data_IF_263233769428
#
_entry.id   IF_263233769428
#
_cell.length_a   1.000
_cell.length_b   1.000
_cell.length_c   1.000
_cell.angle_alpha   90.00
_cell.angle_beta   90.00
_cell.angle_gamma   90.00
#
_symmetry.space_group_name_H-M   'P 1'
#
loop_
_entity.id
_entity.type
_entity.pdbx_description
1 polymer ?
#
# COMPACT_ATOMS: atom_id res chain seq x y z
N UNK A 1 -30.50 -5.37 24.33
CA UNK A 1 -30.26 -5.13 22.30
C UNK A 1 -28.95 -4.99 21.91
N UNK A 2 -28.77 -6.46 21.07
CA UNK A 2 -27.87 -6.58 21.09
C UNK A 2 -27.59 -6.21 19.78
N UNK A 3 -26.58 -5.10 19.00
CA UNK A 3 -26.17 -4.43 18.00
C UNK A 3 -26.00 -5.63 17.13
N UNK A 4 -26.32 -5.67 15.91
CA UNK A 4 -25.85 -6.89 14.67
C UNK A 4 -24.03 -6.57 14.70
N UNK A 5 -24.10 -7.42 14.15
CA UNK A 5 -22.37 -7.55 13.48
C UNK A 5 -22.33 -7.06 12.09
N UNK A 6 -23.55 -6.14 11.45
CA UNK A 6 -23.46 -5.44 10.08
C UNK A 6 -23.23 -3.96 10.86
N UNK A 7 -24.07 -3.40 12.01
CA UNK A 7 -23.82 -2.04 12.49
C UNK A 7 -22.36 -1.98 13.12
N UNK A 8 -21.84 -3.33 13.78
CA UNK A 8 -20.64 -3.06 14.35
C UNK A 8 -19.94 -3.01 13.37
N UNK A 9 -19.58 -3.74 11.98
CA UNK A 9 -18.65 -3.67 11.27
C UNK A 9 -18.92 -2.08 10.50
N UNK A 10 -20.41 -1.35 10.31
CA UNK A 10 -20.07 -0.12 9.45
C UNK A 10 -19.80 0.99 10.30
N UNK A 11 -20.05 0.58 12.10
CA UNK A 11 -19.43 1.64 12.73
C UNK A 11 -17.79 1.27 12.83
N UNK A 12 -17.22 0.21 13.14
CA UNK A 12 -15.64 -0.08 12.57
C UNK A 12 -15.23 0.76 11.73
N UNK A 13 -16.33 0.62 10.58
CA UNK A 13 -15.81 0.49 9.66
C UNK A 13 -15.45 2.54 9.10
N UNK A 14 -16.40 3.05 9.88
CA UNK A 14 -16.32 4.47 9.62
C UNK A 14 -15.50 4.98 10.84
N UNK A 15 -15.41 4.41 11.66
CA UNK A 15 -13.86 4.72 12.74
C UNK A 15 -12.32 4.88 12.17
N UNK A 16 -12.38 3.60 11.31
CA UNK A 16 -11.25 3.42 10.99
C UNK A 16 -10.85 4.38 9.55
N UNK A 17 -11.91 4.75 9.07
CA UNK A 17 -11.69 5.80 8.33
C UNK A 17 -11.14 7.03 8.28
N UNK A 18 -11.71 7.60 9.30
CA UNK A 18 -11.89 8.47 10.54
C UNK A 18 -10.10 9.01 11.03
N UNK A 19 -9.89 7.80 11.44
CA UNK A 19 -8.52 7.31 12.06
C UNK A 19 -7.37 7.61 10.67
N UNK A 20 -7.73 6.61 9.27
CA UNK A 20 -6.83 6.91 8.81
C UNK A 20 -6.83 8.14 7.88
N UNK A 21 -7.82 9.04 8.09
CA UNK A 21 -7.81 9.99 7.53
C UNK A 21 -7.30 11.11 8.33
N UNK A 22 -7.03 11.10 9.72
CA UNK A 22 -6.42 11.69 10.62
C UNK A 22 -5.30 11.87 11.04
N UNK A 23 -5.01 10.57 10.90
CA UNK A 23 -3.00 10.25 11.01
C UNK A 23 -2.40 10.92 9.65
N UNK A 24 -3.15 10.59 8.25
CA UNK A 24 -2.04 10.86 7.68
C UNK A 24 -2.12 12.59 7.43
N UNK A 25 -3.29 13.17 7.47
CA UNK A 25 -3.60 14.47 7.46
C UNK A 25 -2.68 15.28 8.69
N UNK A 26 -2.92 14.46 9.98
CA UNK A 26 -1.96 15.17 10.26
C UNK A 26 -0.51 15.10 10.16
N UNK A 27 0.81 14.15 9.98
CA UNK A 27 1.44 13.81 9.22
C UNK A 27 1.91 14.26 7.83
N UNK A 28 0.98 14.37 7.15
CA UNK A 28 1.22 14.83 6.22
C UNK A 28 1.63 16.88 6.54
N UNK A 29 0.77 17.07 7.12
CA UNK A 29 0.70 18.55 8.05
C UNK A 29 2.25 19.05 8.36
N UNK A 30 2.64 17.87 9.54
CA UNK A 30 3.86 17.44 10.16
C UNK A 30 4.84 17.82 8.73
N UNK A 31 4.91 16.83 7.90
CA UNK A 31 6.08 16.93 7.05
C UNK A 31 6.03 18.16 5.92
N UNK A 32 5.05 18.53 5.62
CA UNK A 32 4.84 19.53 4.89
C UNK A 32 5.43 20.98 5.50
N UNK A 33 5.66 21.13 6.85
CA UNK A 33 5.81 22.39 7.68
C UNK A 33 7.27 23.10 7.10
N UNK A 34 8.15 22.36 6.55
CA UNK A 34 9.31 22.67 6.10
C UNK A 34 9.06 22.86 4.30
N UNK A 35 7.94 22.79 3.88
CA UNK A 35 7.82 22.95 2.11
C UNK A 35 7.52 24.58 2.33
N UNK A 36 6.33 25.14 3.64
CA UNK A 36 6.49 26.90 3.43
C UNK A 36 7.20 27.79 3.14
N UNK A 37 8.99 27.15 3.48
CA UNK A 37 9.90 27.98 3.27
C UNK A 37 10.40 27.28 1.72
N UNK A 38 10.29 26.41 0.95
CA UNK A 38 10.54 26.19 -0.08
C UNK A 38 9.99 26.39 -1.11
N UNK A 39 8.74 27.38 -1.29
CA UNK A 39 7.68 27.32 -2.43
C UNK A 39 8.82 28.86 -3.65
N UNK A 40 10.19 28.88 -2.97
CA UNK A 40 11.09 29.91 -3.66
C UNK A 40 11.89 29.21 -3.76
N UNK A 41 12.75 27.33 -3.54
CA UNK A 41 13.27 26.87 -3.86
C UNK A 41 13.33 25.90 -5.16
N UNK A 42 14.51 25.97 -5.69
CA UNK A 42 14.08 24.76 -7.16
C UNK A 42 13.35 23.64 -7.26
N UNK A 43 13.07 23.06 -8.31
CA UNK A 43 11.59 22.23 -8.08
C UNK A 43 12.61 20.78 -7.53
N UNK A 44 13.72 20.49 -8.09
CA UNK A 44 14.68 19.18 -7.14
C UNK A 44 14.63 19.35 -5.69
N UNK A 45 14.87 20.35 -5.13
CA UNK A 45 14.77 20.39 -3.34
C UNK A 45 13.81 20.72 -3.60
N UNK A 46 12.55 21.07 -3.91
CA UNK A 46 10.82 21.21 -2.91
C UNK A 46 10.68 19.61 -3.26
N UNK A 47 10.75 19.32 -4.34
CA UNK A 47 10.96 17.34 -4.72
C UNK A 47 11.09 16.69 -3.72
N UNK A 48 12.62 16.86 -3.16
CA UNK A 48 13.42 15.97 -2.09
C UNK A 48 12.06 16.54 -0.70
N UNK A 49 11.74 17.63 0.00
CA UNK A 49 11.46 17.91 0.48
C UNK A 49 9.74 17.57 0.65
N UNK A 50 8.83 17.47 -0.38
CA UNK A 50 7.84 16.43 -0.48
C UNK A 50 7.46 15.37 -0.15
N UNK A 51 9.01 14.18 -0.40
CA UNK A 51 8.97 12.78 -0.67
C UNK A 51 8.34 12.09 0.58
N UNK A 52 8.77 12.63 2.22
CA UNK A 52 8.82 12.11 2.78
C UNK A 52 6.80 12.35 3.44
N UNK A 53 6.08 13.38 2.82
CA UNK A 53 4.80 13.33 3.10
C UNK A 53 3.82 12.27 1.69
N UNK A 54 4.70 11.90 0.86
CA UNK A 54 3.72 10.84 0.13
C UNK A 54 4.11 9.78 0.71
N UNK A 55 5.76 9.43 1.53
CA UNK A 55 6.00 8.42 1.68
C UNK A 55 5.11 7.91 2.93
N UNK A 56 4.66 8.98 3.68
CA UNK A 56 3.79 8.58 4.75
C UNK A 56 2.44 7.98 4.12
N UNK A 57 1.56 9.01 3.34
CA UNK A 57 0.55 8.64 2.56
C UNK A 57 0.32 6.94 2.17
N UNK A 58 1.61 6.52 1.32
CA UNK A 58 1.75 5.34 0.95
C UNK A 58 1.90 3.99 2.24
N UNK A 59 2.86 4.37 2.97
CA UNK A 59 2.86 3.98 4.77
C UNK A 59 1.26 3.76 4.93
N UNK A 60 0.77 4.93 5.21
CA UNK A 60 -0.69 4.64 6.17
C UNK A 60 -1.65 4.10 5.32
N UNK A 61 -1.53 4.10 3.81
CA UNK A 61 -2.76 3.33 2.94
C UNK A 61 -2.31 1.42 2.63
N UNK A 62 -1.23 1.23 3.32
CA UNK A 62 -0.66 -0.16 3.08
C UNK A 62 0.00 -0.89 4.42
N UNK A 63 0.71 -0.45 4.97
CA UNK A 63 1.05 -0.51 6.17
C UNK A 63 0.54 -1.05 7.38
N UNK A 64 -0.21 0.15 7.73
CA UNK A 64 -0.92 0.06 9.07
C UNK A 64 -2.35 -0.20 8.76
N UNK A 65 -2.78 -0.47 7.30
CA UNK A 65 -4.06 -1.58 7.26
C UNK A 65 -3.94 -2.50 7.94
N UNK A 66 -2.96 -3.39 7.13
CA UNK A 66 -2.26 -4.64 7.20
C UNK A 66 -2.14 -5.39 8.76
N UNK A 67 -1.56 -4.00 9.12
CA UNK A 67 -1.17 -4.34 10.67
C UNK A 67 -2.18 -4.16 11.40
N UNK A 68 -3.21 -3.22 11.26
CA UNK A 68 -4.80 -3.11 11.51
C UNK A 68 -5.32 -4.38 11.88
N UNK A 69 -5.74 -4.93 10.66
CA UNK A 69 -6.11 -6.24 9.94
C UNK A 69 -5.68 -7.30 11.07
N UNK A 70 -4.44 -7.48 11.03
CA UNK A 70 -3.77 -8.71 11.93
C UNK A 70 -4.01 -8.26 13.14
N UNK A 71 -3.67 -7.04 14.11
CA UNK A 71 -4.02 -7.44 15.16
C UNK A 71 -6.10 -7.24 15.69
N UNK A 72 -6.33 -6.69 14.92
CA UNK A 72 -8.26 -6.66 14.79
C UNK A 72 -8.13 -8.31 14.93
N UNK A 73 -7.57 -9.12 14.32
CA UNK A 73 -8.00 -10.42 13.40
C UNK A 73 -7.15 -11.11 15.09
N UNK A 74 -5.81 -10.83 15.77
CA UNK A 74 -5.64 -11.55 16.73
C UNK A 74 -6.12 -11.73 18.32
N UNK A 75 -6.74 -10.09 18.14
CA UNK A 75 -7.66 -9.71 19.55
C UNK A 75 -9.31 -10.50 19.35
N UNK A 76 -9.46 -10.64 18.36
CA UNK A 76 -10.77 -11.26 18.40
C UNK A 76 -10.82 -12.71 18.04
N UNK A 77 -10.00 -13.10 17.72
CA UNK A 77 -9.60 -14.52 17.86
C UNK A 77 -9.27 -15.34 19.16
N UNK A 78 -9.27 -14.46 20.34
CA UNK A 78 -9.44 -15.46 21.31
C UNK A 78 -10.50 -16.00 21.73
N UNK A 79 -11.74 -16.10 20.81
CA UNK A 79 -12.87 -17.04 20.57
C UNK A 79 -12.51 -17.82 19.22
N UNK A 80 -13.28 -19.01 19.00
CA UNK A 80 -13.56 -19.61 17.79
C UNK A 80 -13.90 -18.54 16.62
N UNK A 81 -12.42 -18.56 15.76
CA UNK A 81 -12.34 -17.75 14.85
C UNK A 81 -13.72 -17.03 13.85
N UNK A 82 -14.64 -16.22 14.43
CA UNK A 82 -15.91 -16.17 13.78
C UNK A 82 -15.55 -15.23 12.14
N UNK A 83 -16.71 -15.76 11.29
CA UNK A 83 -16.64 -14.95 9.93
C UNK A 83 -16.86 -12.77 10.47
N UNK A 84 -17.42 -13.12 11.75
CA UNK A 84 -17.85 -11.72 11.90
C UNK A 84 -16.01 -10.59 11.96
N UNK A 85 -15.48 -11.38 12.62
CA UNK A 85 -14.02 -10.87 13.24
C UNK A 85 -13.29 -10.39 11.86
N UNK A 86 -13.13 -11.57 11.32
CA UNK A 86 -12.40 -11.14 9.87
C UNK A 86 -12.84 -10.26 8.93
N UNK A 87 -14.19 -10.33 8.60
CA UNK A 87 -14.80 -9.34 7.72
C UNK A 87 -14.93 -8.06 8.53
N UNK A 88 -14.65 -7.79 10.11
CA UNK A 88 -14.43 -6.09 10.66
C UNK A 88 -13.25 -6.15 10.42
N UNK A 89 -12.15 -7.29 10.70
CA UNK A 89 -10.75 -6.44 10.09
C UNK A 89 -10.75 -6.14 9.00
N UNK A 90 -11.11 -6.74 7.89
CA UNK A 90 -11.03 -6.50 6.53
C UNK A 90 -12.05 -4.75 6.15
N UNK A 91 -13.05 -4.98 6.38
CA UNK A 91 -13.85 -3.37 6.54
C UNK A 91 -12.62 -2.26 7.01
N UNK A 92 -11.94 -2.69 8.66
CA UNK A 92 -11.82 -2.04 9.08
C UNK A 92 -10.29 -1.63 8.06
N UNK A 93 -9.85 -2.65 8.03
CA UNK A 93 -8.06 -2.26 7.05
C UNK A 93 -8.55 -1.52 6.02
N UNK A 94 -9.86 -1.36 5.21
CA UNK A 94 -9.77 -1.04 3.84
C UNK A 94 -10.64 0.36 4.19
N UNK A 95 -11.13 0.59 5.27
CA UNK A 95 -11.37 1.72 5.11
C UNK A 95 -10.25 2.96 5.88
N UNK A 96 -9.30 2.03 6.43
CA UNK A 96 -8.49 3.09 7.35
C UNK A 96 -7.35 3.43 6.02
N UNK A 97 -7.26 2.52 4.79
CA UNK A 97 -6.79 2.81 3.74
C UNK A 97 -7.07 4.20 2.79
N UNK A 98 -8.64 3.96 2.74
CA UNK A 98 -9.40 5.05 1.87
C UNK A 98 -9.15 6.11 2.98
N UNK A 99 -9.22 6.34 3.68
CA UNK A 99 -8.78 7.89 4.64
C UNK A 99 -7.63 8.73 4.35
N UNK A 100 -6.57 7.44 4.58
CA UNK A 100 -5.51 8.25 3.91
C UNK A 100 -5.13 7.96 2.71
N UNK A 101 -5.70 7.53 1.64
CA UNK A 101 -5.79 8.20 0.07
C UNK A 101 -6.67 9.04 -0.20
N UNK A 102 -7.78 9.46 0.53
CA UNK A 102 -8.56 10.88 0.42
C UNK A 102 -7.10 12.20 0.73
N UNK A 103 -6.88 11.06 2.06
CA UNK A 103 -5.14 12.82 2.11
C UNK A 103 -4.56 12.79 1.49
N UNK A 104 -3.78 11.63 0.49
CA UNK A 104 -3.15 11.80 -0.35
C UNK A 104 -3.56 12.41 -1.66
N UNK A 105 -4.95 11.95 -1.87
CA UNK A 105 -5.49 12.95 -3.15
C UNK A 105 -5.22 14.55 -2.97
N UNK A 106 -5.21 15.06 -1.03
CA UNK A 106 -5.43 16.53 -1.13
C UNK A 106 -4.02 16.79 -0.76
N UNK A 107 -2.96 16.13 -0.95
CA UNK A 107 -1.45 16.05 -1.18
C UNK A 107 -1.44 16.92 -2.25
N UNK A 108 -1.67 15.63 -3.38
CA UNK A 108 -1.22 15.74 -5.14
C UNK A 108 -1.90 16.94 -5.48
N UNK A 109 -3.24 17.04 -5.06
CA UNK A 109 -3.86 18.87 -5.70
C UNK A 109 -3.37 19.80 -5.07
N UNK A 110 -2.48 20.01 -3.75
CA UNK A 110 -1.69 20.94 -3.14
C UNK A 110 -0.39 21.21 -4.23
N UNK A 111 -0.08 19.85 -4.36
CA UNK A 111 1.07 20.12 -5.03
C UNK A 111 1.06 19.90 -6.30
N UNK A 112 0.50 19.99 -7.66
CA UNK A 112 -0.19 20.16 -8.79
C UNK A 112 -0.08 21.42 -9.19
N UNK A 113 0.37 21.98 -10.75
CA UNK A 113 0.11 22.93 -11.01
C UNK A 113 -1.63 23.32 -11.01
N UNK A 114 -1.90 24.39 -10.74
CA UNK A 114 -3.45 24.52 -11.05
C UNK A 114 -4.25 24.12 -12.59
N UNK A 115 -3.40 24.61 -13.48
CA UNK A 115 -3.71 24.09 -14.54
C UNK A 115 -3.88 22.50 -14.99
N UNK A 116 -3.60 21.85 -14.13
CA UNK A 116 -3.68 20.03 -14.49
C UNK A 116 -4.23 19.04 -13.21
N UNK A 117 -4.86 20.00 -12.65
CA UNK A 117 -5.77 19.12 -11.94
C UNK A 117 -7.06 18.49 -12.16
N UNK A 118 -6.38 16.76 -11.61
CA UNK A 118 -7.32 15.80 -12.33
C UNK A 118 -8.73 16.12 -11.63
N UNK A 119 -9.71 15.73 -12.33
CA UNK A 119 -11.12 15.62 -11.56
C UNK A 119 -11.01 14.62 -10.69
N UNK A 120 -12.19 14.35 -9.70
CA UNK A 120 -11.84 13.53 -8.57
C UNK A 120 -11.67 11.89 -8.86
N UNK A 121 -12.81 11.64 -10.30
CA UNK A 121 -12.31 10.42 -10.82
C UNK A 121 -10.77 9.79 -11.11
N UNK A 122 -9.95 10.83 -11.65
CA UNK A 122 -8.48 10.49 -12.27
C UNK A 122 -7.31 10.22 -11.00
N UNK A 123 -7.90 10.07 -9.55
CA UNK A 123 -7.16 10.09 -8.41
C UNK A 123 -7.83 8.62 -7.86
N UNK A 124 -9.00 8.66 -8.10
CA UNK A 124 -9.87 7.10 -7.21
C UNK A 124 -8.91 5.83 -8.72
N UNK A 125 -9.01 6.36 -9.74
CA UNK A 125 -8.64 5.22 -10.94
C UNK A 125 -6.60 5.33 -10.52
N UNK A 126 -6.05 6.33 -10.31
CA UNK A 126 -4.52 6.46 -9.89
C UNK A 126 -4.00 4.99 -8.86
N UNK A 127 -5.35 5.34 -7.86
CA UNK A 127 -5.21 4.48 -6.47
C UNK A 127 -5.64 2.76 -7.20
N UNK A 128 -6.31 2.87 -8.40
CA UNK A 128 -7.18 1.57 -8.47
C UNK A 128 -5.92 0.73 -9.48
N UNK A 129 -5.18 1.21 -9.95
CA UNK A 129 -3.98 1.42 -11.20
C UNK A 129 -2.41 1.12 -10.47
N UNK A 130 -2.14 1.89 -9.68
CA UNK A 130 -1.47 1.74 -8.67
C UNK A 130 -1.27 0.64 -7.54
N UNK A 131 -2.11 0.51 -7.16
CA UNK A 131 -2.35 -0.70 -5.64
C UNK A 131 -3.56 -1.68 -5.90
N UNK A 132 -3.89 -2.09 -7.54
CA UNK A 132 -5.02 -3.21 -7.49
C UNK A 132 -4.97 -4.52 -6.85
N UNK A 133 -3.50 -4.87 -6.43
CA UNK A 133 -3.53 -5.97 -6.00
C UNK A 133 -4.23 -5.93 -4.09
N UNK A 134 -3.85 -4.95 -3.90
CA UNK A 134 -4.21 -4.49 -2.16
C UNK A 134 -5.74 -4.63 -2.11
N UNK A 135 -6.44 -4.60 -3.16
CA UNK A 135 -8.01 -4.24 -2.91
C UNK A 135 -8.53 -6.13 -3.03
N UNK A 136 -7.68 -6.40 -3.75
CA UNK A 136 -7.88 -7.86 -4.40
C UNK A 136 -7.38 -8.96 -2.96
N UNK A 137 -6.26 -8.62 -2.49
CA UNK A 137 -5.81 -8.81 -0.76
C UNK A 137 -6.82 -8.78 -0.08
N UNK A 138 -7.09 -7.95 0.32
CA UNK A 138 -8.12 -7.41 1.88
C UNK A 138 -9.37 -7.74 1.06
N UNK A 139 -10.08 -8.07 0.18
CA UNK A 139 -11.43 -8.68 -0.24
C UNK A 139 -11.04 -10.15 0.15
N UNK A 140 -9.93 -10.60 -0.34
CA UNK A 140 -9.92 -11.76 0.18
C UNK A 140 -9.68 -12.52 1.72
N UNK A 141 -9.02 -11.44 2.47
CA UNK A 141 -9.08 -11.68 3.60
C UNK A 141 -10.44 -11.60 4.23
N UNK A 142 -11.06 -10.68 4.04
CA UNK A 142 -12.57 -10.66 4.17
C UNK A 142 -12.98 -11.96 4.51
N UNK A 143 -13.19 -12.64 2.93
CA UNK A 143 -14.24 -13.50 2.46
C UNK A 143 -13.34 -14.98 3.06
N UNK A 144 -11.75 -15.15 3.18
CA UNK A 144 -11.38 -16.31 3.22
C UNK A 144 -12.21 -17.04 4.46
N UNK A 145 -12.88 -18.31 4.56
CA UNK A 145 -12.61 -19.04 5.86
C UNK A 145 -11.61 -19.35 6.43
N UNK A 146 -12.34 -19.91 8.00
CA UNK A 146 -10.84 -19.82 8.66
C UNK A 146 -10.43 -21.72 9.01
N UNK A 147 -11.26 -22.20 8.25
CA UNK A 147 -10.79 -23.57 7.52
C UNK A 147 -10.70 -23.81 6.27
N UNK A 148 -9.54 -24.65 5.82
CA UNK A 148 -9.37 -25.44 4.71
C UNK A 148 -11.08 -26.15 4.00
N UNK A 149 -11.70 -25.87 3.09
CA UNK A 149 -12.46 -26.74 2.37
C UNK A 149 -13.10 -26.03 1.14
N UNK A 150 -14.12 -26.04 0.53
CA UNK A 150 -14.60 -26.05 -0.69
C UNK A 150 -14.47 -24.67 -0.90
N UNK A 151 -15.15 -23.63 0.11
CA UNK A 151 -14.84 -22.45 0.65
C UNK A 151 -13.77 -21.50 0.65
N UNK A 152 -12.97 -22.15 1.17
CA UNK A 152 -10.96 -21.58 0.94
C UNK A 152 -10.90 -21.47 -0.63
N UNK A 153 -10.76 -22.86 -0.85
CA UNK A 153 -10.56 -23.34 -2.36
C UNK A 153 -11.09 -21.91 -3.45
N UNK A 154 -12.48 -21.76 -3.17
CA UNK A 154 -13.01 -20.96 -4.24
C UNK A 154 -12.84 -19.06 -4.06
N UNK A 155 -12.19 -19.03 -2.93
CA UNK A 155 -12.00 -17.28 -2.44
C UNK A 155 -10.79 -17.86 -2.78
N UNK A 156 -9.41 -18.37 -2.59
CA UNK A 156 -7.90 -18.68 -3.13
C UNK A 156 -8.47 -18.51 -5.16
N UNK A 157 -9.14 -19.32 -5.92
CA UNK A 157 -8.90 -19.48 -6.78
C UNK A 157 -10.20 -18.12 -7.73
N UNK A 158 -10.73 -17.46 -7.09
CA UNK A 158 -11.06 -16.24 -7.44
C UNK A 158 -10.62 -14.90 -7.44
N UNK A 159 -9.56 -15.19 -5.92
CA UNK A 159 -8.61 -13.89 -5.72
C UNK A 159 -7.76 -14.19 -7.20
N UNK A 160 -7.25 -15.52 -7.16
CA UNK A 160 -5.99 -15.43 -8.23
C UNK A 160 -6.45 -15.26 -9.46
N UNK A 161 -7.93 -15.51 -9.94
CA UNK A 161 -7.91 -15.04 -11.12
C UNK A 161 -8.61 -13.49 -11.59
N UNK A 162 -8.63 -12.42 -10.41
CA UNK A 162 -9.15 -11.32 -10.14
C UNK A 162 -7.00 -10.71 -10.14
N UNK A 163 -6.32 -11.41 -9.58
CA UNK A 163 -4.77 -11.33 -9.64
C UNK A 163 -4.25 -11.51 -10.84
N UNK A 164 -4.74 -12.17 -11.77
CA UNK A 164 -4.56 -12.61 -13.25
C UNK A 164 -4.99 -11.20 -14.19
N UNK A 165 -6.24 -10.97 -14.02
CA UNK A 165 -7.29 -10.39 -14.46
C UNK A 165 -6.43 -8.69 -14.43
N UNK A 166 -6.16 -8.36 -13.64
CA UNK A 166 -4.97 -7.19 -13.27
C UNK A 166 -3.43 -7.14 -13.20
N UNK A 167 -2.75 -8.34 -13.31
CA UNK A 167 -1.60 -8.24 -14.06
C UNK A 167 -1.61 -8.47 -15.59
N UNK A 168 -2.25 -9.03 -16.34
CA UNK A 168 -2.42 -9.36 -17.41
C UNK A 168 -2.90 -8.07 -18.49
N UNK A 169 -3.22 -6.87 -17.34
CA UNK A 169 -3.62 -5.63 -18.13
C UNK A 169 -5.16 -5.08 -18.93
N UNK A 170 -5.75 -6.71 -17.90
CA UNK A 170 -7.04 -6.81 -18.75
C UNK A 170 -8.48 -5.82 -18.08
N UNK A 171 -7.67 -4.68 -16.67
CA UNK A 171 -8.11 -3.67 -16.21
C UNK A 171 -7.95 -3.00 -17.55
N UNK A 172 -7.75 -2.43 -18.16
CA UNK A 172 -7.55 -1.20 -19.01
C UNK A 172 -8.82 -1.47 -20.03
N UNK A 173 -9.01 -2.36 -20.65
CA UNK A 173 -10.57 -2.88 -21.14
C UNK A 173 -11.78 -1.94 -20.45
N UNK A 174 -11.48 -1.85 -19.17
CA UNK A 174 -13.14 -1.66 -18.52
C UNK A 174 -12.46 -0.34 -18.26
N UNK A 175 -11.16 -0.16 -18.16
CA UNK A 175 -11.25 2.03 -18.22
C UNK A 175 -11.44 2.77 -19.37
N UNK A 176 -11.36 1.78 -20.66
CA UNK A 176 -11.48 2.36 -21.68
C UNK A 176 -13.43 2.32 -21.81
N UNK A 177 -13.78 1.10 -21.11
CA UNK A 177 -15.61 1.13 -21.52
C UNK A 177 -15.90 2.32 -20.44
N UNK A 178 -15.34 2.59 -19.40
CA UNK A 178 -15.50 3.87 -18.72
C UNK A 178 -15.35 5.27 -18.98
N UNK A 179 -14.34 5.70 -20.34
CA UNK A 179 -14.48 7.01 -20.88
C UNK A 179 -12.55 7.48 -19.99
N UNK A 180 -12.21 6.20 -18.86
CA UNK A 180 -11.00 6.98 -18.49
C UNK A 180 -9.39 6.67 -18.90
N UNK A 181 -9.98 5.81 -19.79
CA UNK A 181 -8.64 5.84 -20.86
C UNK A 181 -9.15 5.55 -22.30
N UNK A 182 -8.15 6.00 -23.15
CA UNK A 182 -9.05 6.31 -24.47
C UNK A 182 -7.69 5.54 -25.69
N UNK A 183 -7.73 5.39 -26.94
CA UNK A 183 -7.08 4.87 -28.06
C UNK A 183 -6.15 6.13 -28.21
N UNK A 184 -5.01 5.66 -28.65
CA UNK A 184 -4.06 6.86 -28.70
C UNK A 184 -4.24 7.48 -30.07
N UNK A 185 -3.83 8.96 -29.19
CA UNK A 185 -4.39 10.33 -30.09
C UNK A 185 -3.15 9.49 -31.62
N UNK A 186 -3.36 10.43 -32.66
CA UNK A 186 -2.53 10.11 -34.07
C UNK A 186 -1.07 10.65 -33.63
N UNK A 187 -1.11 11.80 -32.58
CA UNK A 187 0.14 12.33 -32.65
C UNK A 187 1.01 11.45 -31.39
N UNK A 188 0.55 10.84 -30.74
CA UNK A 188 1.14 9.88 -29.94
C UNK A 188 1.55 8.61 -30.58
N UNK A 189 0.33 7.51 -31.53
CA UNK A 189 0.63 6.58 -32.83
C UNK A 189 2.36 7.03 -33.44
N UNK A 190 1.50 8.31 -34.06
CA UNK A 190 3.30 8.55 -35.03
C UNK A 190 4.87 8.79 -34.02
N UNK A 191 4.95 8.88 -32.62
CA UNK A 191 5.65 9.05 -31.99
C UNK A 191 6.27 7.33 -31.47
N UNK A 192 5.18 6.71 -31.10
CA UNK A 192 5.70 5.27 -30.84
C UNK A 192 5.41 4.61 -32.56
N UNK A 193 5.56 4.71 -33.43
CA UNK A 193 5.43 4.02 -34.75
C UNK A 193 6.93 4.26 -34.95
N UNK A 194 7.60 5.54 -34.63
CA UNK A 194 8.88 6.08 -35.02
C UNK A 194 9.79 5.20 -34.11
N UNK A 195 9.27 5.37 -32.55
CA UNK A 195 9.88 4.95 -31.13
C UNK A 195 10.38 3.39 -32.05
N UNK A 196 9.13 2.42 -32.19
CA UNK A 196 9.18 1.16 -32.57
C UNK A 196 10.01 0.83 -34.13
N UNK A 197 9.95 1.61 -34.79
CA UNK A 197 10.78 1.41 -35.97
C UNK A 197 12.38 1.74 -35.44
N UNK A 198 12.41 2.60 -34.44
CA UNK A 198 14.22 2.38 -34.17
C UNK A 198 14.62 0.74 -33.34
N UNK A 199 13.67 0.68 -32.75
CA UNK A 199 14.49 -0.73 -31.71
C UNK A 199 13.69 -1.97 -32.05
N UNK A 200 12.77 -1.64 -33.00
CA UNK A 200 11.96 -3.24 -34.14
C UNK A 200 11.17 -3.74 -32.78
N UNK A 201 10.45 -3.47 -32.23
CA UNK A 201 9.56 -3.82 -31.25
C UNK A 201 8.03 -2.85 -31.58
N UNK A 202 6.92 -3.57 -31.62
CA UNK A 202 5.82 -2.91 -32.35
C UNK A 202 5.27 -3.46 -30.78
N UNK A 203 4.44 -2.45 -30.18
CA UNK A 203 3.01 -2.57 -29.44
C UNK A 203 2.15 -3.32 -30.13
N UNK A 204 1.03 -4.23 -29.31
CA UNK A 204 0.07 -3.97 -30.11
C UNK A 204 -1.23 -3.31 -29.83
N UNK A 205 -1.06 -2.73 -28.24
CA UNK A 205 -2.12 -1.40 -28.27
C UNK A 205 -1.19 -0.62 -27.77
N UNK A 206 -2.23 0.52 -27.92
CA UNK A 206 -1.18 2.00 -27.19
C UNK A 206 -2.56 2.84 -26.62
N UNK A 207 -3.00 3.41 -25.71
CA UNK A 207 -3.45 3.98 -24.94
C UNK A 207 -2.99 5.27 -24.14
N UNK A 208 -4.08 5.97 -23.79
CA UNK A 208 -3.82 7.31 -23.67
C UNK A 208 -4.58 7.66 -22.32
N UNK A 209 -4.14 7.92 -20.72
CA UNK A 209 -4.65 7.89 -19.32
C UNK A 209 -5.00 9.00 -18.90
N UNK A 210 -6.17 9.56 -18.41
CA UNK A 210 -6.70 10.55 -17.56
C UNK A 210 -5.71 9.80 -15.82
N UNK A 211 -4.78 10.55 -15.98
CA UNK A 211 -4.43 10.67 -14.67
C UNK A 211 -3.20 12.20 -13.90
N UNK A 212 -3.48 12.22 -12.10
CA UNK A 212 -2.83 13.23 -11.88
C UNK A 212 -1.09 13.88 -12.38
N UNK A 213 -0.44 12.06 -12.54
CA UNK A 213 0.91 12.02 -12.77
C UNK A 213 1.09 12.41 -14.05
N UNK A 214 2.09 12.40 -14.13
CA UNK A 214 2.94 12.37 -15.89
C UNK A 214 4.00 10.81 -15.52
N UNK A 215 3.11 9.93 -16.34
CA UNK A 215 3.75 8.68 -16.20
C UNK A 215 3.89 7.92 -17.67
N UNK A 216 4.31 7.06 -18.29
CA UNK A 216 4.95 5.95 -19.28
C UNK A 216 4.30 4.76 -18.37
N UNK A 217 4.04 3.32 -18.93
CA UNK A 217 4.15 2.25 -18.78
C UNK A 217 4.03 1.27 -19.44
N UNK A 218 4.68 0.35 -20.04
CA UNK A 218 4.68 -1.08 -20.22
C UNK A 218 4.13 -1.94 -19.49
N UNK A 219 2.78 -2.32 -20.34
CA UNK A 219 2.41 -3.93 -20.19
C UNK A 219 2.69 -4.83 -20.56
N UNK A 220 3.78 -5.50 -20.17
CA UNK A 220 4.20 -6.68 -21.14
C UNK A 220 3.18 -7.84 -21.40
N UNK A 221 2.30 -7.99 -20.99
CA UNK A 221 1.50 -9.06 -21.00
C UNK A 221 0.56 -8.92 -21.76
N UNK A 222 -0.02 -7.76 -21.99
CA UNK A 222 -0.68 -7.26 -23.18
C UNK A 222 -0.20 -6.76 -24.40
N UNK A 223 1.30 -6.46 -24.40
CA UNK A 223 2.35 -5.99 -25.36
C UNK A 223 1.40 -4.40 -25.58
N UNK A 224 1.26 -3.82 -24.63
CA UNK A 224 0.63 -2.37 -24.70
C UNK A 224 1.47 -1.31 -23.78
N UNK A 225 1.46 -0.44 -24.05
CA UNK A 225 1.66 0.92 -24.07
C UNK A 225 0.60 2.18 -23.52
N UNK A 226 0.98 2.45 -21.74
CA UNK A 226 0.02 3.72 -21.35
C UNK A 226 0.50 4.53 -20.89
N UNK A 227 -0.08 5.86 -21.76
CA UNK A 227 1.01 7.18 -21.58
C UNK A 227 0.01 7.99 -20.58
N UNK A 228 0.25 8.37 -19.60
CA UNK A 228 -0.85 9.65 -19.46
C UNK A 228 -1.01 11.32 -19.81
N UNK A 229 -2.26 12.02 -19.99
CA UNK A 229 -2.11 13.13 -20.62
C UNK A 229 -0.95 14.05 -20.22
N UNK A 230 -0.81 14.14 -18.79
CA UNK A 230 0.55 14.94 -18.30
C UNK A 230 1.67 14.89 -19.04
N UNK A 231 2.15 13.46 -18.97
CA UNK A 231 3.36 13.32 -19.94
C UNK A 231 3.28 13.80 -21.11
N UNK A 232 2.47 13.60 -21.88
CA UNK A 232 1.92 14.41 -23.39
C UNK A 232 2.28 15.42 -23.24
N UNK A 233 1.66 16.49 -22.27
CA UNK A 233 1.80 17.76 -22.07
C UNK A 233 3.09 18.11 -21.87
N UNK A 234 4.08 17.45 -20.88
CA UNK A 234 5.17 18.09 -20.22
C UNK A 234 6.63 17.50 -21.50
N UNK A 235 6.11 16.94 -22.14
CA UNK A 235 7.07 16.33 -22.86
C UNK A 235 6.98 16.71 -24.98
N UNK A 236 8.39 16.84 -25.44
CA UNK A 236 8.15 16.98 -26.96
C UNK A 236 8.18 15.86 -27.41
N UNK A 237 7.81 15.82 -29.03
CA UNK A 237 7.65 14.54 -29.21
C UNK A 237 8.84 13.93 -29.59
N UNK A 238 10.23 13.71 -29.92
CA UNK A 238 11.67 13.83 -29.46
C UNK A 238 11.76 13.35 -28.18
N UNK A 239 11.56 13.61 -27.16
CA UNK A 239 11.45 13.51 -25.47
C UNK A 239 10.53 12.23 -25.58
N UNK A 240 9.42 11.98 -26.13
CA UNK A 240 8.40 11.01 -26.14
C UNK A 240 8.78 9.84 -26.72
N UNK A 241 9.22 10.11 -28.38
CA UNK A 241 10.04 8.85 -28.79
C UNK A 241 11.12 8.10 -27.90
N UNK A 242 11.83 9.07 -27.15
CA UNK A 242 12.97 8.65 -26.37
C UNK A 242 12.47 7.93 -25.14
N UNK A 243 11.62 8.28 -24.72
CA UNK A 243 11.00 7.80 -23.27
C UNK A 243 10.13 5.85 -24.19
N UNK A 244 9.64 6.46 -24.39
CA UNK A 244 8.41 5.22 -26.06
C UNK A 244 9.73 4.09 -25.85
N UNK A 245 10.92 4.81 -26.84
CA UNK A 245 12.09 3.57 -26.16
C UNK A 245 12.20 2.93 -25.63
N UNK A 246 12.60 3.32 -24.50
CA UNK A 246 12.53 3.00 -22.90
C UNK A 246 11.45 1.96 -22.16
N UNK A 247 10.09 2.23 -22.63
CA UNK A 247 9.44 1.79 -22.72
C UNK A 247 8.69 0.54 -23.33
N UNK A 248 9.04 0.63 -24.82
CA UNK A 248 9.12 -0.42 -25.72
C UNK A 248 10.49 -1.81 -25.38
N UNK A 249 11.59 -1.53 -24.62
CA UNK A 249 12.51 -2.19 -24.05
C UNK A 249 11.58 -3.34 -23.25
N UNK A 250 10.54 -2.69 -22.55
CA UNK A 250 10.14 -3.58 -20.97
C UNK A 250 8.91 -4.31 -21.86
N UNK A 251 8.79 -3.99 -23.95
CA UNK A 251 7.87 -5.25 -23.90
C UNK A 251 8.68 -6.83 -24.19
N UNK A 252 10.10 -6.28 -24.51
CA UNK A 252 10.88 -7.63 -25.67
C UNK A 252 11.63 -8.10 -24.13
N UNK A 253 11.33 -8.07 -22.80
CA UNK A 253 12.00 -8.29 -21.54
C UNK A 253 11.93 -10.30 -21.74
N UNK A 254 13.05 -11.07 -21.36
CA UNK A 254 12.82 -12.39 -21.02
C UNK A 254 11.45 -12.42 -20.10
N UNK A 255 11.47 -13.76 -20.40
CA UNK A 255 9.80 -14.15 -19.64
C UNK A 255 10.28 -14.14 -18.23
N UNK A 256 11.05 -14.97 -17.96
CA UNK A 256 11.75 -15.02 -16.35
C UNK A 256 11.42 -13.69 -15.44
N UNK A 257 11.87 -12.93 -16.47
CA UNK A 257 12.16 -11.43 -15.49
C UNK A 257 10.72 -10.50 -15.36
N UNK A 258 9.35 -10.70 -16.74
CA UNK A 258 7.80 -10.58 -16.44
C UNK A 258 7.62 -11.42 -15.14
N UNK A 259 7.90 -13.06 -15.41
CA UNK A 259 7.31 -13.46 -14.00
C UNK A 259 7.55 -13.03 -12.71
N UNK A 260 8.48 -12.19 -12.43
CA UNK A 260 8.98 -11.93 -11.38
C UNK A 260 8.27 -10.77 -11.14
N UNK A 261 7.60 -9.73 -11.85
CA UNK A 261 6.97 -8.80 -11.54
C UNK A 261 5.18 -9.20 -10.91
N UNK A 262 5.02 -10.40 -12.27
CA UNK A 262 3.61 -11.09 -11.91
C UNK A 262 3.84 -11.95 -10.25
N UNK A 263 4.83 -12.65 -10.07
CA UNK A 263 4.53 -13.29 -8.87
C UNK A 263 4.58 -12.63 -7.26
N UNK A 264 4.82 -11.36 -7.59
CA UNK A 264 4.43 -10.38 -6.46
C UNK A 264 3.12 -10.76 -6.22
N UNK A 265 2.14 -10.48 -7.16
CA UNK A 265 0.76 -10.67 -7.49
C UNK A 265 0.02 -12.32 -6.39
N UNK A 266 0.73 -12.99 -6.70
CA UNK A 266 0.42 -13.96 -6.80
C UNK A 266 0.51 -14.92 -5.47
N UNK A 267 2.33 -13.71 -4.65
CA UNK A 267 2.92 -14.64 -3.86
C UNK A 267 1.83 -13.76 -2.34
N UNK A 268 1.29 -12.74 -2.83
CA UNK A 268 0.05 -12.53 -1.99
C UNK A 268 -1.14 -12.79 -1.59
N UNK A 269 -1.50 -13.70 -2.72
CA UNK A 269 -2.56 -14.91 -2.93
C UNK A 269 -2.28 -16.18 -1.92
N UNK A 270 -1.15 -16.35 -2.05
CA UNK A 270 -0.38 -17.69 -1.17
C UNK A 270 -0.25 -17.24 -0.14
N UNK A 271 0.28 -15.88 0.28
CA UNK A 271 0.25 -15.69 1.83
C UNK A 271 -1.55 -15.95 2.76
N UNK A 272 -2.47 -15.11 1.92
CA UNK A 272 -3.69 -15.76 2.42
C UNK A 272 -4.24 -16.98 2.77
N UNK A 273 -3.81 -17.61 1.84
CA UNK A 273 -4.10 -19.66 2.44
C UNK A 273 -3.42 -19.58 3.59
N UNK A 274 -2.29 -19.30 4.61
CA UNK A 274 -2.13 -19.32 5.75
C UNK A 274 -3.35 -19.48 6.54
N UNK A 275 -4.60 -18.71 6.43
CA UNK A 275 -5.37 -18.32 7.64
C UNK A 275 -5.97 -20.02 7.20
N UNK A 276 -6.84 -20.58 6.22
CA UNK A 276 -7.54 -21.58 6.07
C UNK A 276 -6.46 -22.41 6.94
N UNK A 277 -5.08 -22.73 6.26
CA UNK A 277 -4.25 -23.71 6.96
C UNK A 277 -3.80 -23.54 8.39
N UNK A 278 -3.46 -22.30 8.65
CA UNK A 278 -3.66 -22.47 10.22
C UNK A 278 -4.70 -23.05 10.98
N UNK A 279 -6.16 -22.69 10.46
CA UNK A 279 -7.59 -23.53 11.98
C UNK A 279 -7.86 -24.71 11.11
N UNK A 280 -7.34 -25.37 10.46
CA UNK A 280 -7.42 -26.84 9.85
C UNK A 280 -6.20 -27.78 10.41
N UNK A 281 -5.23 -27.62 10.28
CA UNK A 281 -3.64 -28.32 10.55
C UNK A 281 -3.02 -27.90 11.50
N UNK A 282 -3.28 -26.23 12.04
CA UNK A 282 -2.58 -25.88 13.68
C UNK A 282 -1.74 -24.30 13.07
N UNK A 283 -1.18 -23.71 13.81
CA UNK A 283 -0.72 -22.35 13.53
C UNK A 283 0.88 -22.40 12.76
N UNK A 284 1.59 -23.76 13.21
CA UNK A 284 2.87 -24.66 11.90
C UNK A 284 2.22 -24.63 10.55
N UNK A 285 1.22 -24.59 10.28
CA UNK A 285 1.07 -24.92 9.19
C UNK A 285 1.03 -24.06 7.94
N UNK A 286 0.59 -22.85 9.19
CA UNK A 286 0.89 -21.45 8.18
C UNK A 286 2.21 -20.89 8.18
N UNK A 287 3.08 -21.05 8.14
CA UNK A 287 4.49 -20.49 8.52
C UNK A 287 4.88 -20.80 6.79
N UNK A 288 4.41 -21.82 5.99
CA UNK A 288 5.18 -22.44 4.82
C UNK A 288 4.48 -21.44 3.92
N UNK A 289 3.29 -21.05 3.58
CA UNK A 289 3.16 -19.94 2.74
C UNK A 289 3.39 -18.47 3.37
N UNK A 290 3.21 -18.14 4.39
CA UNK A 290 4.24 -17.08 4.88
C UNK A 290 6.01 -17.16 4.75
N UNK A 291 6.41 -18.04 5.03
CA UNK A 291 7.92 -18.51 3.77
C UNK A 291 7.54 -18.06 2.73
N UNK A 292 7.09 -18.85 2.14
CA UNK A 292 7.08 -18.34 0.86
C UNK A 292 6.82 -16.93 -0.31
N UNK A 293 5.53 -16.44 1.02
CA UNK A 293 5.37 -14.60 0.17
C UNK A 293 7.23 -14.07 0.66
N UNK A 294 7.53 -14.57 1.70
CA UNK A 294 8.73 -13.58 2.64
C UNK A 294 10.16 -13.91 1.76
N UNK A 295 10.16 -15.44 1.14
CA UNK A 295 11.32 -15.17 0.47
C UNK A 295 11.32 -15.12 -0.82
N UNK A 296 9.82 -15.57 -1.55
CA UNK A 296 9.89 -14.93 -2.93
C UNK A 296 9.99 -12.84 -2.67
N UNK A 297 9.75 -12.33 -2.10
CA UNK A 297 9.28 -11.23 -2.10
C UNK A 297 11.35 -10.80 -2.08
N UNK A 298 12.15 -11.67 -1.52
CA UNK A 298 13.14 -11.35 -0.96
C UNK A 298 14.11 -11.62 -2.33
N UNK A 299 13.65 -12.59 -3.34
CA UNK A 299 14.88 -12.84 -4.28
C UNK A 299 13.93 -12.25 -5.64
N UNK A 300 12.74 -11.99 -5.43
CA UNK A 300 11.56 -11.06 -6.86
C UNK A 300 12.45 -9.73 -6.72
N UNK A 301 12.64 -9.18 -5.48
CA UNK A 301 13.21 -7.71 -5.66
C UNK A 301 14.54 -7.37 -6.06
N UNK A 302 15.54 -8.57 -6.38
CA UNK A 302 16.90 -8.69 -7.18
C UNK A 302 16.56 -8.36 -8.50
N UNK A 303 15.42 -8.89 -9.17
CA UNK A 303 15.40 -9.12 -10.54
C UNK A 303 15.10 -7.61 -11.27
N UNK A 304 14.14 -6.43 -10.77
CA UNK A 304 13.36 -5.48 -10.91
C UNK A 304 15.18 -4.46 -11.61
N UNK A 305 15.55 -4.20 -10.67
CA UNK A 305 16.90 -3.34 -10.85
C UNK A 305 17.74 -3.71 -12.10
N UNK A 306 17.67 -4.83 -12.60
CA UNK A 306 18.53 -5.51 -13.78
C UNK A 306 17.59 -5.00 -14.75
N UNK A 307 16.32 -5.16 -14.87
CA UNK A 307 15.10 -4.76 -15.54
C UNK A 307 15.33 -3.21 -16.11
N UNK A 308 15.72 -2.15 -15.06
CA UNK A 308 15.98 -0.64 -15.54
C UNK A 308 16.94 -0.56 -15.94
N UNK A 309 18.35 -1.26 -15.38
CA UNK A 309 19.70 -1.38 -16.35
C UNK A 309 19.63 -1.37 -17.68
N UNK A 310 19.19 -2.45 -18.06
CA UNK A 310 18.65 -2.87 -19.43
C UNK A 310 17.74 -2.28 -20.59
N UNK A 311 16.65 -2.16 -20.08
CA UNK A 311 15.88 -0.45 -20.61
C UNK A 311 16.38 0.66 -20.78
N UNK A 312 17.48 1.07 -20.02
CA UNK A 312 18.44 1.99 -20.10
C UNK A 312 19.28 2.37 -20.75
N UNK A 313 19.59 1.25 -21.01
CA UNK A 313 20.90 0.83 -21.95
C UNK A 313 20.06 1.05 -23.46
N UNK A 314 18.86 0.46 -23.68
CA UNK A 314 18.07 0.57 -24.49
C UNK A 314 17.60 1.83 -25.44
N UNK A 315 17.63 2.55 -24.33
CA UNK A 315 17.05 4.15 -24.16
C UNK A 315 18.26 5.15 -24.82
N UNK A 316 19.27 4.67 -23.94
CA UNK A 316 20.48 5.26 -24.42
C UNK A 316 21.31 4.82 -26.31
N UNK A 317 21.33 3.52 -25.96
CA UNK A 317 21.57 3.00 -27.40
C UNK A 317 20.57 3.68 -28.98
N UNK A 318 19.32 3.82 -28.49
CA UNK A 318 18.43 4.70 -29.28
C UNK A 318 18.24 5.86 -29.21
N UNK A 319 18.95 6.60 -28.71
CA UNK A 319 18.80 8.01 -28.61
C UNK A 319 18.38 8.50 -29.57
N UNK A 320 17.99 10.11 -30.40
CA UNK A 320 17.64 10.37 -31.50
C UNK A 320 19.17 11.29 -31.99
N UNK A 321 19.02 11.62 -32.73
CA UNK A 321 20.47 12.56 -32.94
C UNK A 321 20.75 13.47 -32.02
N UNK A 322 19.67 14.29 -30.72
CA UNK A 322 20.38 15.04 -29.85
C UNK A 322 21.03 13.90 -28.99
N UNK A 323 22.18 13.89 -28.58
CA UNK A 323 22.35 13.03 -27.13
C UNK A 323 21.95 13.61 -25.77
N UNK A 324 21.56 12.50 -25.25
CA UNK A 324 20.77 12.72 -23.86
C UNK A 324 19.67 13.47 -23.70
N UNK A 325 18.77 12.76 -24.89
CA UNK A 325 17.46 13.37 -24.82
C UNK A 325 16.35 12.69 -24.46
N UNK A 326 16.74 11.11 -23.98
CA UNK A 326 16.08 10.43 -22.97
C UNK A 326 16.16 11.19 -21.58
N UNK A 327 17.65 11.60 -21.22
CA UNK A 327 18.32 11.92 -19.76
C UNK A 327 16.79 13.26 -19.14
N UNK A 328 17.10 14.30 -20.44
CA UNK A 328 16.06 15.17 -20.05
C UNK A 328 14.57 15.05 -19.93
N UNK A 329 14.06 14.19 -20.71
CA UNK A 329 12.98 13.42 -20.64
C UNK A 329 12.51 13.13 -19.39
N UNK A 330 13.58 12.18 -18.91
CA UNK A 330 13.32 11.49 -17.44
C UNK A 330 13.33 12.86 -16.16
N UNK A 331 14.26 13.79 -16.75
CA UNK A 331 14.30 15.04 -16.00
C UNK A 331 12.81 15.84 -16.10
N UNK A 332 12.32 16.13 -16.96
CA UNK A 332 10.84 17.41 -16.92
C UNK A 332 9.65 15.81 -16.65
N UNK A 333 9.92 14.63 -16.41
CA UNK A 333 8.96 13.63 -15.55
C UNK A 333 9.57 13.78 -14.40
N UNK A 334 10.00 13.66 -14.11
CA UNK A 334 10.91 14.35 -12.70
C UNK A 334 10.14 15.47 -11.71
N UNK A 335 10.67 16.80 -12.34
CA UNK A 335 9.60 17.79 -11.73
C UNK A 335 7.94 17.86 -12.33
N UNK A 336 7.63 17.26 -13.54
CA UNK A 336 6.20 17.39 -13.57
C UNK A 336 5.13 16.65 -12.28
N UNK A 337 6.59 15.40 -12.23
CA UNK A 337 5.72 14.62 -10.71
C UNK A 337 6.58 15.10 -9.59
N UNK A 338 7.49 16.16 -9.57
CA UNK A 338 8.02 16.50 -7.92
C UNK A 338 8.97 14.87 -7.60
N UNK A 339 9.26 14.68 -8.47
CA UNK A 339 9.94 12.96 -7.80
C UNK A 339 11.48 13.37 -7.48
N UNK A 340 11.98 13.15 -5.90
CA UNK A 340 13.37 13.76 -5.82
C UNK A 340 14.05 12.78 -6.56
N UNK A 341 15.30 14.08 -7.31
CA UNK A 341 16.55 13.56 -8.19
C UNK A 341 17.21 12.20 -7.03
N UNK A 342 17.89 12.65 -6.02
CA UNK A 342 18.07 11.43 -5.16
C UNK A 342 17.57 10.33 -4.47
N UNK A 343 17.36 9.02 -4.27
CA UNK A 343 16.25 8.50 -3.30
C UNK A 343 16.85 8.00 -2.29
N UNK A 344 16.47 7.70 -0.97
CA UNK A 344 16.44 7.80 0.19
C UNK A 344 16.91 6.18 0.24
N UNK A 345 17.06 5.49 -0.53
CA UNK A 345 17.26 3.94 -0.55
C UNK A 345 17.53 3.48 -1.53
N UNK A 346 18.80 2.15 -1.80
CA UNK A 346 18.44 1.31 -3.10
C UNK A 346 17.06 0.91 -3.67
N UNK A 347 16.48 1.76 -4.30
CA UNK A 347 15.36 1.57 -5.28
C UNK A 347 15.22 0.57 -6.31
N UNK A 348 14.43 0.60 -7.28
CA UNK A 348 14.18 -0.55 -8.34
C UNK A 348 14.70 0.25 -9.28
N UNK A 349 14.45 1.90 -9.54
CA UNK A 349 14.87 2.62 -9.88
C UNK A 349 16.50 3.31 -9.69
N UNK A 350 17.48 3.30 -11.08
CA UNK A 350 18.81 4.50 -10.14
C UNK A 350 18.07 5.60 -10.19
N UNK A 351 19.32 6.24 -9.13
CA UNK A 351 18.85 8.03 -9.20
C UNK A 351 19.41 8.75 -10.38
N UNK A 352 17.81 9.59 -10.70
CA UNK A 352 17.62 10.40 -11.79
C UNK A 352 19.09 11.60 -12.11
N UNK A 353 19.89 11.80 -10.98
CA UNK A 353 21.21 12.36 -11.22
C UNK A 353 22.12 11.05 -12.12
N UNK A 354 22.47 10.05 -11.18
CA UNK A 354 23.11 9.38 -11.44
C UNK A 354 22.72 8.85 -13.13
N UNK A 355 21.95 8.46 -13.52
CA UNK A 355 21.18 8.57 -14.48
C UNK A 355 21.52 9.27 -16.14
N UNK A 356 21.63 10.98 -15.70
CA UNK A 356 22.07 11.68 -16.02
C UNK A 356 22.98 11.57 -16.31
N UNK A 357 23.83 11.73 -15.87
CA UNK A 357 25.72 11.68 -15.98
C UNK A 357 25.85 10.80 -16.25
N UNK A 358 25.52 9.13 -16.23
CA UNK A 358 25.59 7.89 -17.40
C UNK A 358 25.47 8.25 -18.59
N UNK A 359 24.23 9.07 -18.97
CA UNK A 359 23.68 9.48 -20.48
C UNK A 359 24.68 10.54 -20.95
N UNK A 360 25.40 11.18 -20.59
CA UNK A 360 26.39 12.15 -20.61
C UNK A 360 25.93 13.67 -20.42
N UNK A 361 24.96 13.97 -19.75
CA UNK A 361 24.58 15.27 -19.01
C UNK A 361 24.37 15.29 -18.33
N UNK A 362 25.01 16.74 -18.38
CA UNK A 362 25.53 17.31 -16.68
C UNK A 362 24.08 17.98 -16.19
N UNK A 363 23.25 17.81 -15.46
CA UNK A 363 22.36 19.08 -14.76
C UNK A 363 22.76 20.10 -14.38
N UNK A 364 21.61 20.59 -14.67
CA UNK A 364 21.90 22.38 -14.66
C UNK A 364 22.16 22.61 -13.11
N UNK A 365 21.95 21.39 -11.95
CA UNK A 365 21.77 21.72 -10.41
C UNK A 365 23.06 20.34 -9.99
N UNK A 366 23.50 20.97 -8.56
CA UNK A 366 24.12 19.98 -8.03
C UNK A 366 23.77 18.93 -7.78
N UNK A 367 24.24 17.74 -7.54
CA UNK A 367 23.67 16.37 -7.14
C UNK A 367 22.81 16.81 -5.98
N UNK A 368 21.52 16.79 -5.20
CA UNK A 368 21.10 17.20 -4.00
C UNK A 368 20.94 15.53 -3.49
N UNK A 369 20.80 16.48 -1.78
CA UNK A 369 20.87 15.67 -1.18
C UNK A 369 19.46 14.19 -1.14
N UNK A 370 19.61 13.04 -0.03
CA UNK A 370 18.48 12.29 -0.10
C UNK A 370 17.44 13.24 0.40
N UNK A 371 16.20 12.85 0.39
CA UNK A 371 14.96 12.87 1.31
C UNK A 371 15.40 12.93 2.66
N UNK A 372 15.05 14.00 3.73
CA UNK A 372 15.21 13.89 4.98
C UNK A 372 14.18 12.84 5.82
N UNK A 373 15.15 11.94 6.45
CA UNK A 373 14.20 10.65 7.24
C UNK A 373 13.11 11.28 8.71
N UNK A 374 11.91 11.80 7.92
CA UNK A 374 11.19 12.56 8.65
C UNK A 374 10.09 11.57 9.62
N UNK A 375 11.10 10.77 10.81
CA UNK A 375 10.66 9.74 11.90
C UNK A 375 9.23 10.77 12.32
N UNK A 376 9.56 11.80 12.88
CA UNK A 376 8.43 12.55 13.49
C UNK A 376 7.12 12.57 12.12
N UNK A 377 7.15 12.77 11.44
CA UNK A 377 6.00 13.18 10.22
C UNK A 377 4.87 11.43 10.61
N UNK A 378 6.20 10.31 11.03
CA UNK A 378 4.97 8.80 11.36
C UNK A 378 4.88 9.11 12.99
N UNK A 379 5.09 9.88 13.99
CA UNK A 379 4.86 9.67 15.56
C UNK A 379 3.26 10.02 15.71
N UNK A 380 2.27 10.98 14.65
CA UNK A 380 1.23 10.66 14.90
C UNK A 380 0.30 9.53 14.43
N UNK A 381 1.15 8.65 13.50
CA UNK A 381 0.31 7.04 13.05
C UNK A 381 0.42 6.65 14.64
N UNK A 382 1.98 6.37 14.45
CA UNK A 382 1.82 5.58 16.05
C UNK A 382 0.96 5.21 17.02
N UNK A 383 1.34 6.76 17.55
CA UNK A 383 0.13 7.70 18.83
C UNK A 383 -1.05 7.42 18.72
N UNK A 384 -1.79 7.35 17.47
CA UNK A 384 -3.09 7.26 17.40
C UNK A 384 -3.46 5.72 17.48
N UNK A 385 -2.91 4.95 16.82
CA UNK A 385 -3.28 3.33 16.43
C UNK A 385 -2.62 3.04 17.98
N UNK A 386 -1.60 3.42 18.47
CA UNK A 386 -1.52 3.15 20.13
C UNK A 386 -2.62 3.23 21.01
N UNK A 387 -3.11 4.67 21.18
CA UNK A 387 -4.37 5.04 21.75
C UNK A 387 -5.59 4.41 21.18
N UNK A 388 -5.92 4.37 20.07
CA UNK A 388 -6.58 2.83 19.99
C UNK A 388 -7.33 1.92 20.02
N UNK A 389 -5.38 1.42 19.93
CA UNK A 389 -6.36 -0.33 20.88
C UNK A 389 -6.08 -0.18 22.14
N UNK A 390 -5.59 0.60 22.89
CA UNK A 390 -5.63 0.81 24.61
C UNK A 390 -7.32 0.99 24.33
N UNK A 391 -7.54 1.74 23.85
CA UNK A 391 -9.09 2.02 23.96
C UNK A 391 -10.15 0.79 23.57
N UNK A 392 -9.75 -0.33 22.70
CA UNK A 392 -10.48 -1.14 22.08
C UNK A 392 -9.86 -2.25 23.12
N UNK A 393 -8.66 -2.39 23.85
CA UNK A 393 -8.64 -3.08 24.70
C UNK A 393 -9.49 -3.10 25.75
N UNK A 394 -10.14 -1.82 26.03
CA UNK A 394 -10.70 -1.49 27.25
C UNK A 394 -12.34 -1.51 27.12
N UNK A 395 -12.69 -1.83 25.96
CA UNK A 395 -14.25 -2.44 25.66
C UNK A 395 -13.86 -4.15 26.11
N UNK A 396 -12.80 -4.73 25.32
CA UNK A 396 -12.99 -6.09 25.31
C UNK A 396 -12.65 -6.61 26.76
N UNK A 397 -11.78 -5.98 27.79
CA UNK A 397 -11.15 -6.24 28.37
C UNK A 397 -12.21 -7.11 29.17
N UNK A 398 -12.02 -8.61 29.46
CA UNK A 398 -12.99 -9.39 30.36
C UNK A 398 -13.20 -8.69 31.80
N UNK A 399 -14.67 -8.03 32.11
CA UNK A 399 -14.87 -7.53 33.06
C UNK A 399 -14.71 -8.42 34.69
N UNK A 400 -13.47 -9.68 34.70
CA UNK A 400 -13.91 -10.47 35.50
C UNK A 400 -12.88 -10.09 36.48
N UNK A 401 -12.39 -9.17 37.27
CA UNK A 401 -11.72 -8.89 38.22
C UNK A 401 -12.50 -7.76 39.93
N UNK A 402 -13.60 -7.82 39.81
CA UNK A 402 -14.44 -7.19 40.54
C UNK A 402 -15.24 -7.64 41.34
N UNK A 403 -15.72 -8.75 40.88
CA UNK A 403 -17.06 -9.54 41.67
C UNK A 403 -16.01 -10.83 42.11
N UNK A 404 -14.59 -11.19 41.66
CA UNK A 404 -14.38 -12.21 42.88
C UNK A 404 -13.21 -11.81 43.83
N UNK A 405 -12.84 -11.01 44.03
CA UNK A 405 -12.25 -9.69 45.30
C UNK A 405 -13.16 -10.19 46.30
N UNK A 406 -14.43 -9.37 46.21
CA UNK A 406 -15.96 -9.30 46.95
C UNK A 406 -16.02 -10.47 47.92
N UNK A 407 -16.05 -11.55 47.03
CA UNK A 407 -16.25 -13.17 47.80
C UNK A 407 -15.28 -13.56 48.49
N UNK A 408 -13.88 -13.00 48.02
CA UNK A 408 -12.46 -13.83 49.10
C UNK A 408 -12.54 -12.32 50.13
N UNK A 409 -12.91 -11.20 49.99
CA UNK A 409 -13.08 -10.68 51.45
C UNK A 409 -14.30 -11.22 51.87
N UNK A 410 -15.57 -11.52 51.76
CA UNK A 410 -16.20 -11.79 52.45
C UNK A 410 -16.42 -13.39 52.97
N UNK A 411 -15.96 -13.97 52.30
CA UNK A 411 -15.13 -15.33 52.80
C UNK A 411 -14.14 -15.42 54.11
N UNK A 412 -13.09 -14.24 54.06
CA UNK A 412 -11.83 -14.18 54.61
C UNK A 412 -12.64 -13.05 55.97
N UNK A 413 -13.88 -12.54 55.81
CA UNK A 413 -14.53 -11.93 57.43
C UNK A 413 -15.42 -12.84 58.04
N UNK A 414 -15.72 -14.17 57.31
CA UNK A 414 -16.47 -15.32 57.97
C UNK A 414 -16.05 -16.29 58.86
N UNK A 415 -14.87 -16.22 58.74
CA UNK A 415 -13.83 -17.01 59.45
C UNK A 415 -12.98 -16.79 60.61
N UNK A 416 -13.26 -15.81 61.35
CA UNK A 416 -12.68 -14.79 62.41
C UNK A 416 -13.66 -14.96 63.33
N UNK A 417 -15.03 -15.20 63.15
CA UNK A 417 -15.86 -15.16 64.46
C UNK A 417 -15.56 -16.41 65.52
N UNK A 418 -14.54 -15.64 66.41
CA UNK A 418 -13.57 -16.56 67.77
C UNK A 418 -14.87 -17.52 68.54
N UNK A 419 -15.31 -18.64 68.71
CA UNK A 419 -16.16 -19.07 69.65
C UNK A 419 -16.16 -18.60 70.95
N UNK A 420 -16.87 -17.66 71.99
CA UNK A 420 -16.51 -17.12 72.99
C UNK A 420 -17.27 -18.46 73.82
N UNK A 421 -16.69 -19.62 73.77
CA UNK A 421 -17.34 -20.73 75.29
C UNK A 421 -16.75 -19.69 76.45
N UNK A 422 -18.21 -18.99 77.01
CA UNK A 422 -18.19 -18.96 78.24
C UNK A 422 -18.04 -20.47 79.41
N UNK A 423 -16.92 -20.49 80.10
CA UNK A 423 -16.88 -21.49 80.86
C UNK A 423 -17.96 -21.85 81.81
N UNK A 424 -18.69 -23.23 82.00
CA UNK A 424 -19.51 -23.38 82.90
C UNK A 424 -18.72 -23.39 84.69
N UNK A 425 -19.78 -22.61 85.49
CA UNK A 425 -19.44 -22.93 86.81
C UNK A 425 -19.06 -24.57 87.77
N UNK A 426 -17.90 -24.72 87.81
CA UNK A 426 -18.09 -25.94 88.66
C UNK A 426 -19.03 -25.87 89.74
N UNK A 427 -19.88 -27.19 90.03
CA UNK A 427 -20.39 -27.51 91.27
C UNK A 427 -19.65 -28.21 92.52
N UNK A 428 -19.61 -27.22 92.96
CA UNK A 428 -19.47 -27.95 94.63
C UNK A 428 -20.26 -29.22 95.09
N UNK A 429 -20.15 -29.97 95.32
CA UNK A 429 -20.47 -31.37 96.02
C UNK A 429 -20.87 -31.26 97.81
N UNK A 430 -21.81 -32.11 98.04
CA UNK A 430 -22.25 -32.01 99.39
C UNK A 430 -21.99 -33.53 99.96
N UNK A 431 -21.23 -34.04 100.91
CA UNK A 431 -21.41 -35.06 101.65
C UNK A 431 -22.64 -35.38 102.33
N UNK A 432 -23.28 -36.41 102.23
CA UNK A 432 -23.85 -37.26 103.30
C UNK A 432 -24.33 -38.87 102.83
#
# INVERSE_FOLDING_TARGET
>A
MSLSIAVIALLLGLASFGLGWLMTWLGVTIALRGIRQADNEPWFERARRVYPARQLVAYNAVFWPVYFGVLLFVMLAQAPISRGASLSAAIGGFALSLGSLVEGNRLERRLSRPSRQPGATGIALHWILTSPGLFVFATMLALIPTRMGWAAVAVLTLGTAIATFFVSGAWLTLLVRFGLAGPASPRLTEIVERAATRVGIRPRAIFELRSPNSMALALPVSQSLVFTMPILDALEDDELVALAVHELGHLNEPRIVYMTQVAGAYLSVVSVAAIPLAGSYGVGAAVVPLAVFFLGRLVLGRFGRRMEERSDELGHAHEGETAGTYARALEKMYEANLMPVVGPLKEVHPHLYDRMITAGVTPDYPRPMPPPRNFMAHLPSIVILFLFWVWLGSIFAPSNQIDGESEALTDFQGRHAFPVGLPSPVGNGSLT
#
